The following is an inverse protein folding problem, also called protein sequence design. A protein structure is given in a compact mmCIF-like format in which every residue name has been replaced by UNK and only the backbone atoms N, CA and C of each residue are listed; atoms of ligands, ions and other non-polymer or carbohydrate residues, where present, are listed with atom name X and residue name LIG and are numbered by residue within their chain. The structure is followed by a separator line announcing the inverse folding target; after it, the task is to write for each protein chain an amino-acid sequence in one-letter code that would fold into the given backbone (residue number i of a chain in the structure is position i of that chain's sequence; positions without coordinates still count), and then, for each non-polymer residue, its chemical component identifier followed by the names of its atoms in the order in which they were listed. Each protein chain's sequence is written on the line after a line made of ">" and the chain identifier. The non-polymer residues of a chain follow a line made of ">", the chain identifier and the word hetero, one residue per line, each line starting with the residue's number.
data_IF_557208741020
#
_entry.id   IF_557208741020
#
_cell.length_a   1.000
_cell.length_b   1.000
_cell.length_c   1.000
_cell.angle_alpha   90.00
_cell.angle_beta   90.00
_cell.angle_gamma   90.00
#
_symmetry.space_group_name_H-M   'P 1'
#
loop_
_entity.id
_entity.type
_entity.pdbx_description
1 polymer ?
#
# COMPACT_ATOMS: atom_id res chain seq x y z
N UNK A 1 -0.37 30.24 -20.02
CA UNK A 1 -0.46 28.76 -19.72
C UNK A 1 -1.69 28.20 -19.09
N UNK A 2 -2.62 27.49 -19.21
CA UNK A 2 -3.71 26.86 -18.07
C UNK A 2 -2.99 26.56 -16.75
N UNK A 3 -3.40 26.94 -15.80
CA UNK A 3 -3.04 25.97 -14.54
C UNK A 3 -3.38 24.71 -14.27
N UNK A 4 -1.82 24.24 -14.16
CA UNK A 4 -1.71 22.77 -14.06
C UNK A 4 -3.16 22.20 -12.85
N UNK A 5 -3.65 21.34 -12.88
CA UNK A 5 -4.48 20.89 -11.71
C UNK A 5 -4.40 19.50 -11.58
N UNK A 6 -3.87 19.34 -9.63
CA UNK A 6 -3.96 17.95 -9.23
C UNK A 6 -4.67 17.54 -8.52
N UNK A 7 -5.53 16.60 -8.41
CA UNK A 7 -6.56 15.71 -7.87
C UNK A 7 -6.13 14.82 -6.79
N UNK A 8 -6.37 14.83 -5.42
CA UNK A 8 -5.68 13.99 -4.43
C UNK A 8 -7.02 13.34 -3.95
N UNK A 9 -7.45 12.02 -4.28
CA UNK A 9 -8.83 11.69 -3.37
C UNK A 9 -8.22 10.57 -2.33
N UNK A 10 -9.09 11.08 -1.39
CA UNK A 10 -8.84 10.31 0.25
C UNK A 10 -7.88 11.97 0.72
N UNK A 11 -8.14 12.14 1.79
CA UNK A 11 -7.55 13.02 3.09
C UNK A 11 -7.17 12.02 4.48
N UNK A 12 -6.85 10.64 4.49
CA UNK A 12 -6.56 10.03 5.13
C UNK A 12 -5.08 10.00 5.93
N UNK A 13 -4.69 9.47 6.79
CA UNK A 13 -3.22 9.39 7.37
C UNK A 13 -1.91 9.61 6.36
N UNK A 14 -1.83 8.79 5.59
CA UNK A 14 -1.20 8.15 4.68
C UNK A 14 -1.18 9.78 3.45
N UNK A 15 -1.83 10.06 3.14
CA UNK A 15 -2.07 11.20 2.49
C UNK A 15 -1.44 13.12 2.57
N UNK A 16 -1.11 13.13 4.10
CA UNK A 16 -0.78 13.97 4.72
C UNK A 16 0.37 14.64 4.33
N UNK A 17 0.93 13.84 4.30
CA UNK A 17 2.60 14.47 3.62
C UNK A 17 2.69 14.46 2.27
N UNK A 18 2.29 13.63 1.65
CA UNK A 18 2.05 14.08 0.22
C UNK A 18 1.18 15.34 -0.21
N UNK A 19 0.31 15.56 0.46
CA UNK A 19 -0.55 17.22 0.34
C UNK A 19 0.58 17.86 0.76
N UNK A 20 0.92 18.09 1.50
CA UNK A 20 1.85 18.62 2.35
C UNK A 20 3.08 19.46 0.94
N UNK A 21 3.42 18.54 0.64
CA UNK A 21 4.47 18.40 0.06
C UNK A 21 3.88 19.29 -1.27
N UNK A 22 2.59 18.80 -2.07
CA UNK A 22 1.62 19.25 -3.23
C UNK A 22 1.76 20.95 -3.00
N UNK A 23 1.19 20.85 -2.37
CA UNK A 23 0.90 22.80 -1.86
C UNK A 23 1.94 23.27 -1.66
N UNK A 24 3.40 23.14 -1.21
CA UNK A 24 4.61 23.61 -1.02
C UNK A 24 4.64 23.89 -2.61
N UNK A 25 5.13 23.18 -2.88
CA UNK A 25 5.86 22.50 -4.80
C UNK A 25 4.88 23.64 -5.58
N UNK A 26 3.79 23.55 -5.35
CA UNK A 26 2.54 24.71 -6.08
C UNK A 26 2.98 25.97 -6.36
N UNK A 27 3.63 26.53 -5.27
CA UNK A 27 4.11 28.24 -5.03
C UNK A 27 5.08 28.28 -5.81
N UNK A 28 5.81 27.76 -6.09
CA UNK A 28 6.85 27.95 -7.36
C UNK A 28 6.72 26.99 -8.63
N UNK A 29 5.97 25.46 -8.62
CA UNK A 29 5.36 25.17 -9.94
C UNK A 29 4.60 25.40 -10.49
N UNK A 30 3.44 26.41 -10.26
CA UNK A 30 2.21 27.22 -10.62
C UNK A 30 1.12 26.00 -10.99
N UNK A 31 0.97 24.81 -10.09
CA UNK A 31 -0.58 24.23 -10.22
C UNK A 31 -1.50 24.48 -9.09
N UNK A 32 -2.64 24.18 -8.65
CA UNK A 32 -3.50 23.70 -7.73
C UNK A 32 -4.03 22.31 -7.32
N UNK A 33 -3.68 22.19 -6.06
CA UNK A 33 -4.00 20.79 -5.65
C UNK A 33 -5.83 21.01 -4.70
N UNK A 34 -6.87 20.10 -5.83
CA UNK A 34 -7.95 19.56 -5.17
C UNK A 34 -7.82 18.01 -4.27
N UNK A 35 -8.34 18.26 -3.06
CA UNK A 35 -8.57 17.25 -1.97
C UNK A 35 -9.76 16.99 -1.78
N UNK A 36 -10.20 15.41 -2.54
CA UNK A 36 -11.44 15.01 -2.24
C UNK A 36 -11.15 14.13 -1.01
N UNK A 37 -12.42 14.05 0.15
CA UNK A 37 -12.92 13.22 0.79
C UNK A 37 -13.92 12.68 1.13
N UNK A 38 -14.61 11.98 1.36
CA UNK A 38 -16.31 11.95 2.02
C UNK A 38 -16.39 12.64 3.44
N UNK A 39 -15.06 12.68 4.15
CA UNK A 39 -15.43 13.79 5.12
C UNK A 39 -14.64 15.18 4.14
N UNK A 40 -15.50 16.01 3.73
CA UNK A 40 -14.91 17.43 3.78
C UNK A 40 -14.04 18.59 4.38
N UNK A 41 -14.41 17.81 5.88
CA UNK A 41 -13.69 18.51 7.35
C UNK A 41 -12.18 17.94 6.98
N UNK A 42 -11.82 16.52 7.09
CA UNK A 42 -10.67 16.13 6.60
C UNK A 42 -10.02 16.21 5.48
N UNK A 43 -10.30 16.85 4.68
CA UNK A 43 -10.01 17.10 3.31
C UNK A 43 -9.73 19.21 3.55
N UNK A 44 -10.25 19.75 4.65
CA UNK A 44 -10.20 21.04 4.85
C UNK A 44 -9.15 21.49 5.60
N UNK A 45 -8.97 20.31 6.64
CA UNK A 45 -7.87 19.99 7.52
C UNK A 45 -6.56 19.47 6.88
N UNK A 46 -6.50 19.22 5.87
CA UNK A 46 -5.44 18.84 5.20
C UNK A 46 -4.39 19.74 4.31
N UNK A 47 -5.82 20.66 3.76
CA UNK A 47 -5.11 21.53 3.37
C UNK A 47 -4.78 23.16 4.25
N UNK A 48 -5.42 23.39 4.91
CA UNK A 48 -5.22 24.46 6.11
C UNK A 48 -5.14 25.55 5.45
N UNK A 49 -4.70 26.77 5.71
CA UNK A 49 -4.56 27.90 5.38
C UNK A 49 -4.24 28.17 3.31
N UNK A 50 -3.62 27.11 2.95
CA UNK A 50 -2.81 27.32 1.37
C UNK A 50 -4.13 27.67 0.29
N UNK A 51 -3.65 28.51 -0.14
CA UNK A 51 -3.97 29.50 -1.42
C UNK A 51 -4.27 28.55 -2.51
N UNK A 52 -2.95 27.65 -2.67
CA UNK A 52 -3.29 26.55 -3.83
C UNK A 52 -3.93 25.28 -3.34
N UNK A 53 -4.92 25.05 -2.32
CA UNK A 53 -5.36 23.96 -2.39
C UNK A 53 -6.92 24.56 -1.99
N UNK A 54 -8.05 23.57 -2.92
CA UNK A 54 -9.12 23.14 -2.37
C UNK A 54 -9.40 22.08 -1.68
N UNK A 55 -10.74 21.95 -0.72
CA UNK A 55 -10.97 21.09 -0.41
C UNK A 55 -12.45 20.31 -0.47
N UNK A 56 -13.03 19.41 -1.48
CA UNK A 56 -14.08 18.62 -1.42
C UNK A 56 -14.55 18.02 -0.73
N UNK A 57 -16.03 17.35 -1.20
CA UNK A 57 -16.68 16.16 -0.16
C UNK A 57 -16.54 15.41 -1.52
N UNK A 58 -15.60 14.19 -1.83
CA UNK A 58 -15.77 13.13 -2.32
C UNK A 58 -16.34 11.87 -2.39
N UNK A 59 -17.80 11.81 -3.06
CA UNK A 59 -18.26 10.25 -2.81
C UNK A 59 -17.57 9.40 -3.94
N UNK A 60 -16.88 8.50 -4.14
CA UNK A 60 -17.05 7.35 -5.75
C UNK A 60 -18.09 7.00 -6.34
N UNK A 61 -19.02 6.78 -4.74
CA UNK A 61 -20.70 6.30 -5.47
C UNK A 61 -21.11 7.16 -6.36
N UNK A 62 -20.91 8.39 -6.19
CA UNK A 62 -21.81 9.40 -7.20
C UNK A 62 -20.87 9.98 -8.84
N UNK A 63 -21.53 8.78 -9.45
CA UNK A 63 -20.59 8.73 -11.08
C UNK A 63 -20.50 10.37 -11.56
N UNK A 64 -22.10 10.58 -11.34
CA UNK A 64 -22.03 11.73 -12.46
C UNK A 64 -20.93 13.00 -11.66
N UNK A 65 -20.52 13.28 -10.51
CA UNK A 65 -19.72 14.11 -10.11
C UNK A 65 -18.41 13.58 -10.01
N UNK A 66 -18.57 12.59 -10.13
CA UNK A 66 -16.84 11.32 -10.30
C UNK A 66 -16.66 12.05 -11.67
N UNK A 67 -17.08 12.02 -12.56
CA UNK A 67 -16.93 12.83 -13.91
C UNK A 67 -16.55 13.68 -13.88
N UNK A 68 -17.19 14.47 -13.61
CA UNK A 68 -17.06 16.23 -13.53
C UNK A 68 -15.61 16.77 -12.69
N UNK A 69 -15.40 15.94 -11.46
CA UNK A 69 -14.43 16.05 -10.89
C UNK A 69 -13.16 15.69 -11.47
N UNK A 70 -13.13 14.59 -12.12
CA UNK A 70 -11.60 13.72 -12.47
C UNK A 70 -11.38 14.56 -14.31
N UNK A 71 -12.67 14.70 -14.44
CA UNK A 71 -12.67 15.35 -15.96
C UNK A 71 -11.86 17.05 -16.07
N UNK A 72 -11.91 17.53 -14.60
CA UNK A 72 -11.60 18.94 -14.48
C UNK A 72 -9.89 18.92 -14.09
N UNK A 73 -9.22 18.26 -13.24
CA UNK A 73 -8.11 17.63 -13.32
C UNK A 73 -6.94 17.47 -14.48
N UNK A 74 -5.55 17.32 -14.66
CA UNK A 74 -4.51 16.75 -15.09
C UNK A 74 -4.08 15.48 -14.84
N UNK A 75 -3.85 15.72 -13.63
CA UNK A 75 -2.99 14.53 -12.47
C UNK A 75 -4.53 14.15 -11.69
N UNK A 76 -4.28 12.67 -11.46
CA UNK A 76 -5.43 11.68 -10.18
C UNK A 76 -4.30 10.85 -9.56
N UNK A 77 -4.62 11.46 -8.27
CA UNK A 77 -3.56 10.46 -7.25
C UNK A 77 -4.71 10.09 -6.36
N UNK A 78 -4.85 8.36 -6.66
CA UNK A 78 -6.28 7.99 -5.97
C UNK A 78 -5.29 7.30 -4.58
N UNK A 79 -5.41 7.67 -3.31
CA UNK A 79 -5.46 6.89 -1.87
C UNK A 79 -6.51 6.61 -1.58
N UNK A 80 -7.43 5.74 -2.30
CA UNK A 80 -8.87 5.19 -1.90
C UNK A 80 -8.14 3.95 -1.22
N UNK A 81 -9.24 3.39 -0.67
CA UNK A 81 -9.09 1.65 -1.16
C UNK A 81 -8.68 0.88 -1.86
N UNK A 82 -8.22 -0.10 -2.05
CA UNK A 82 -7.22 -0.48 -3.25
C UNK A 82 -8.88 -0.50 -4.10
N UNK A 83 -9.78 -1.27 -4.06
CA UNK A 83 -11.03 -1.73 -4.58
C UNK A 83 -11.65 -0.75 -5.60
N UNK A 84 -11.10 0.67 -5.01
CA UNK A 84 -11.95 1.88 -6.18
C UNK A 84 -10.80 2.02 -6.88
N UNK A 85 -9.91 1.30 -7.01
CA UNK A 85 -8.74 1.89 -8.42
C UNK A 85 -9.49 1.93 -10.22
N UNK A 86 -10.13 0.91 -9.90
CA UNK A 86 -10.59 0.61 -11.13
C UNK A 86 -11.55 1.33 -11.66
N UNK A 87 -12.32 1.73 -11.20
CA UNK A 87 -13.40 2.96 -11.01
C UNK A 87 -12.59 4.41 -11.14
N UNK A 88 -11.95 4.68 -10.59
CA UNK A 88 -11.00 5.95 -10.93
C UNK A 88 -9.94 5.55 -12.20
N UNK A 89 -9.65 4.77 -12.22
CA UNK A 89 -8.50 4.30 -13.55
C UNK A 89 -10.06 4.18 -14.58
N UNK A 90 -10.70 3.69 -15.18
CA UNK A 90 -11.79 4.02 -15.74
C UNK A 90 -11.98 5.34 -16.11
N UNK A 91 -12.52 6.07 -15.45
CA UNK A 91 -12.55 7.89 -15.73
C UNK A 91 -11.72 8.70 -16.33
N UNK A 92 -10.33 8.08 -15.27
CA UNK A 92 -9.19 8.89 -16.04
C UNK A 92 -8.49 8.33 -17.04
N UNK A 93 -8.96 7.03 -18.27
CA UNK A 93 -9.02 6.81 -19.42
C UNK A 93 -9.83 7.17 -20.37
N UNK A 94 -11.17 7.54 -19.76
CA UNK A 94 -12.36 8.31 -20.55
C UNK A 94 -12.03 9.77 -20.59
N UNK A 95 -11.38 10.43 -19.72
CA UNK A 95 -11.28 11.97 -19.84
C UNK A 95 -9.82 12.43 -20.16
N UNK A 96 -8.86 11.25 -20.56
CA UNK A 96 -7.27 11.16 -20.72
C UNK A 96 -6.65 11.67 -19.59
N UNK A 97 -6.58 11.49 -18.29
CA UNK A 97 -5.87 11.88 -16.95
C UNK A 97 -5.02 10.70 -16.92
N UNK A 98 -3.68 11.21 -15.99
CA UNK A 98 -2.92 10.57 -15.83
C UNK A 98 -3.18 9.92 -13.90
N UNK A 99 -2.59 8.94 -13.77
CA UNK A 99 -3.08 8.06 -12.26
C UNK A 99 -2.05 7.96 -11.88
N UNK A 100 -1.91 8.29 -10.55
CA UNK A 100 -0.74 7.50 -9.28
C UNK A 100 -1.70 6.62 -8.22
N UNK A 101 -0.71 5.76 -7.67
CA UNK A 101 -1.61 5.26 -6.25
C UNK A 101 -0.69 4.40 -5.89
N UNK A 102 -0.79 4.50 -4.17
CA UNK A 102 0.24 3.74 -3.81
C UNK A 102 -0.17 2.25 -3.64
N UNK A 103 -1.11 1.64 -4.20
CA UNK A 103 -1.31 0.15 -4.18
C UNK A 103 -0.71 -0.64 -5.53
N UNK A 104 -0.80 -1.76 -5.07
CA UNK A 104 -0.55 -3.28 -5.68
C UNK A 104 -1.36 -2.82 -6.91
N UNK A 105 -0.48 -4.01 -8.28
CA UNK A 105 -1.45 -3.67 -9.53
C UNK A 105 -2.76 -4.74 -9.28
N UNK A 106 -3.73 -4.32 -9.17
CA UNK A 106 -4.36 -5.64 -9.34
C UNK A 106 -4.62 -5.97 -10.78
N UNK A 107 -5.59 -7.23 -11.03
CA UNK A 107 -5.52 -8.03 -12.30
C UNK A 107 -6.01 -6.95 -13.36
N UNK A 108 -7.46 -6.44 -13.32
CA UNK A 108 -8.58 -5.32 -13.44
C UNK A 108 -7.27 -4.07 -13.91
N UNK A 109 -6.28 -3.38 -12.92
CA UNK A 109 -5.69 -2.43 -13.30
C UNK A 109 -4.30 -3.09 -14.30
N UNK A 110 -4.00 -4.25 -14.71
CA UNK A 110 -3.41 -4.54 -15.49
C UNK A 110 -3.86 -4.35 -16.89
N UNK A 111 -5.53 -4.45 -16.89
CA UNK A 111 -5.88 -4.56 -18.33
C UNK A 111 -6.17 -3.54 -19.34
N UNK A 112 -5.98 -2.32 -18.32
CA UNK A 112 -6.10 -0.87 -18.57
C UNK A 112 -4.60 -0.50 -19.12
N UNK A 113 -3.48 -0.95 -19.20
CA UNK A 113 -1.99 -0.89 -19.72
C UNK A 113 -2.17 -0.29 -21.30
N UNK A 114 -3.10 -1.11 -22.03
CA UNK A 114 -2.94 -1.11 -23.40
C UNK A 114 -3.58 0.49 -24.30
N UNK A 115 -4.59 0.52 -23.44
CA UNK A 115 -5.32 1.86 -23.73
C UNK A 115 -4.46 2.91 -23.31
N UNK A 116 -3.95 3.20 -21.93
CA UNK A 116 -3.38 4.00 -21.56
C UNK A 116 -2.37 4.16 -22.21
N UNK A 117 -1.37 3.38 -22.81
CA UNK A 117 -0.11 3.32 -23.16
C UNK A 117 -0.86 4.21 -25.04
N UNK A 118 -1.80 3.65 -25.56
CA UNK A 118 -2.12 3.97 -27.16
C UNK A 118 -2.66 5.62 -26.28
N UNK A 119 -2.98 6.17 -25.74
CA UNK A 119 -3.55 7.48 -24.90
C UNK A 119 -1.97 8.40 -24.69
N UNK A 120 -1.42 7.62 -24.18
CA UNK A 120 0.45 8.31 -23.85
C UNK A 120 -0.21 8.70 -22.55
N UNK A 121 -0.95 8.20 -21.74
CA UNK A 121 -1.24 8.09 -20.09
C UNK A 121 -0.29 7.66 -19.50
N UNK A 122 0.11 8.22 -18.12
CA UNK A 122 0.94 7.82 -17.16
C UNK A 122 -0.03 7.34 -15.94
N UNK A 123 0.07 5.60 -15.97
CA UNK A 123 -0.83 4.95 -14.85
C UNK A 123 0.41 4.60 -14.20
N UNK A 124 0.88 4.96 -12.78
CA UNK A 124 1.53 4.51 -11.88
C UNK A 124 1.20 4.16 -10.81
N UNK A 125 1.17 2.92 -11.18
CA UNK A 125 1.01 1.97 -9.42
C UNK A 125 1.99 2.73 -8.49
N UNK A 126 1.97 1.30 -7.15
CA UNK A 126 3.29 0.93 -6.24
C UNK A 126 4.19 2.14 -5.92
N UNK A 127 3.54 3.56 -5.70
CA UNK A 127 4.21 4.48 -5.33
C UNK A 127 4.08 4.89 -3.93
N UNK A 128 4.49 4.13 -3.24
CA UNK A 128 4.34 4.28 -1.60
C UNK A 128 5.83 3.77 -1.41
N UNK A 129 5.74 3.03 0.14
CA UNK A 129 6.99 2.51 0.77
C UNK A 129 7.26 1.16 0.32
N UNK A 130 6.24 0.36 0.59
CA UNK A 130 5.81 -1.54 0.78
C UNK A 130 4.52 -1.57 -0.43
N UNK A 131 3.96 -1.63 -1.24
CA UNK A 131 4.99 -1.51 -2.67
C UNK A 131 5.32 0.36 -2.71
N UNK A 132 6.46 -0.02 -3.51
CA UNK A 132 7.15 1.43 -3.84
C UNK A 132 9.10 1.75 -3.69
N UNK A 133 9.18 2.42 -2.50
CA UNK A 133 10.71 2.87 -2.06
C UNK A 133 11.31 1.22 -2.00
N UNK A 134 10.78 0.20 -1.68
CA UNK A 134 11.19 -1.51 -1.94
C UNK A 134 11.49 -1.70 -2.82
N UNK A 135 10.77 -1.16 -3.99
CA UNK A 135 11.00 -2.02 -5.54
C UNK A 135 12.32 -0.73 -5.95
N UNK A 136 12.48 0.22 -5.72
CA UNK A 136 13.36 1.33 -6.07
C UNK A 136 14.54 0.74 -5.31
N UNK A 137 15.08 0.65 -4.13
CA UNK A 137 16.00 0.40 -3.47
C UNK A 137 16.59 -1.40 -4.11
N UNK A 138 15.23 -2.01 -3.94
CA UNK A 138 15.94 -3.10 -4.47
C UNK A 138 16.41 -3.03 -6.10
N UNK A 139 16.17 -2.57 -7.10
CA UNK A 139 16.40 -2.23 -8.66
C UNK A 139 17.52 -1.54 -8.68
N UNK A 140 17.80 -0.91 -7.73
CA UNK A 140 19.31 0.04 -7.53
C UNK A 140 20.08 -0.81 -7.34
N UNK A 141 19.76 -2.12 -6.28
CA UNK A 141 21.18 -2.80 -6.00
C UNK A 141 21.54 -3.91 -6.45
N UNK A 142 19.93 -4.21 -7.36
CA UNK A 142 20.44 -5.71 -8.17
C UNK A 142 20.73 -4.99 -9.72
N UNK A 143 20.69 -3.56 -10.23
CA UNK A 143 21.25 -3.58 -11.28
C UNK A 143 22.90 -2.91 -10.90
N UNK A 144 22.50 -2.69 -9.79
CA UNK A 144 24.59 -2.11 -9.56
C UNK A 144 25.36 -3.53 -9.24
N UNK A 145 24.83 -4.60 -8.98
CA UNK A 145 25.50 -6.05 -8.77
C UNK A 145 25.66 -6.52 -10.31
N UNK A 146 24.36 -6.70 -10.99
CA UNK A 146 24.51 -6.79 -12.17
C UNK A 146 25.60 -6.08 -13.35
N UNK A 147 25.47 -5.03 -13.03
CA UNK A 147 26.29 -3.90 -13.88
C UNK A 147 27.83 -4.48 -13.42
N UNK A 148 28.63 -4.82 -12.39
CA UNK A 148 29.74 -5.68 -11.65
C UNK A 148 29.84 -6.56 -12.16
N UNK A 149 29.24 -6.97 -12.82
CA UNK A 149 29.05 -8.81 -13.34
C UNK A 149 28.85 -9.91 -12.41
N UNK A 150 28.01 -9.45 -10.94
CA UNK A 150 27.76 -10.39 -10.05
C UNK A 150 26.38 -10.99 -10.58
N UNK A 151 26.14 -11.94 -9.29
CA UNK A 151 25.14 -12.96 -9.59
C UNK A 151 23.85 -12.83 -8.73
N UNK A 152 22.97 -12.64 -8.22
CA UNK A 152 22.17 -12.26 -7.08
C UNK A 152 21.72 -13.81 -7.03
N UNK A 153 21.70 -14.67 -6.21
CA UNK A 153 21.70 -15.82 -5.95
C UNK A 153 20.79 -16.31 -4.61
N UNK A 154 20.32 -15.09 -4.09
CA UNK A 154 19.06 -15.16 -3.00
C UNK A 154 18.76 -14.01 -2.95
N UNK A 155 17.69 -13.38 -2.65
CA UNK A 155 16.84 -12.13 -2.53
C UNK A 155 16.22 -12.52 -1.28
N UNK A 156 15.96 -11.64 -0.30
CA UNK A 156 15.17 -11.46 0.85
C UNK A 156 14.81 -10.02 0.97
N UNK A 157 13.54 -9.66 1.25
CA UNK A 157 13.43 -8.65 1.53
C UNK A 157 12.11 -7.91 2.73
N UNK A 158 12.34 -7.29 3.80
CA UNK A 158 11.44 -6.87 4.80
C UNK A 158 11.15 -5.75 5.06
N UNK A 159 9.73 -5.46 5.50
CA UNK A 159 9.51 -3.91 5.78
C UNK A 159 8.12 -4.25 6.83
N UNK A 160 8.55 -2.99 7.59
CA UNK A 160 7.72 -2.91 8.72
C UNK A 160 7.50 -1.42 9.58
N UNK A 161 5.92 -1.32 9.28
CA UNK A 161 5.75 -0.09 10.16
C UNK A 161 5.40 -0.31 11.58
N UNK A 162 6.74 0.10 12.53
CA UNK A 162 6.63 -0.18 13.70
C UNK A 162 6.53 0.90 14.17
N UNK A 163 6.31 0.67 15.71
CA UNK A 163 6.46 1.77 16.93
C UNK A 163 7.95 1.33 16.77
N UNK A 164 8.40 2.91 17.69
CA UNK A 164 10.06 2.91 18.25
C UNK A 164 10.35 1.74 19.51
N UNK A 165 11.49 1.82 19.90
CA UNK A 165 11.32 0.66 20.47
C UNK A 165 11.21 0.87 22.05
N UNK A 166 11.42 2.47 22.13
CA UNK A 166 10.95 3.26 23.47
C UNK A 166 9.41 3.68 23.85
N UNK A 167 9.27 3.55 22.46
CA UNK A 167 7.55 3.40 22.81
C UNK A 167 6.44 2.46 23.29
N UNK A 168 6.03 2.43 24.86
CA UNK A 168 4.78 2.13 24.92
C UNK A 168 4.94 0.44 25.18
N UNK A 169 5.77 0.31 26.69
CA UNK A 169 6.65 -1.22 26.53
C UNK A 169 6.13 -1.90 26.93
N UNK A 170 4.50 -1.67 27.71
CA UNK A 170 3.55 -2.98 28.14
C UNK A 170 2.46 -3.23 26.94
N UNK A 171 2.66 -2.50 26.10
CA UNK A 171 1.57 -3.20 24.86
C UNK A 171 2.05 -4.06 24.42
N UNK A 172 1.54 -5.41 24.71
CA UNK A 172 1.86 -6.93 24.47
C UNK A 172 1.61 -7.09 22.94
N UNK A 173 1.26 -6.58 22.20
CA UNK A 173 1.85 -6.27 20.83
C UNK A 173 2.59 -5.79 20.60
N UNK A 174 3.23 -4.53 20.94
CA UNK A 174 4.33 -3.68 20.73
C UNK A 174 3.93 -3.13 19.11
N UNK A 175 2.91 -2.84 19.03
CA UNK A 175 2.64 -2.27 17.59
C UNK A 175 1.24 -1.19 18.09
N UNK A 176 1.58 -0.39 17.31
CA UNK A 176 -0.30 0.60 16.75
C UNK A 176 -0.53 1.06 15.40
N UNK A 177 -1.74 1.21 15.63
CA UNK A 177 -2.24 1.27 14.48
C UNK A 177 -1.58 2.54 13.89
N UNK A 178 -0.99 2.93 12.77
CA UNK A 178 -0.59 4.25 12.04
C UNK A 178 -0.90 3.87 10.67
N UNK A 179 -1.70 3.56 10.28
CA UNK A 179 -2.41 2.97 8.97
C UNK A 179 -3.79 2.82 8.98
N UNK A 180 -4.79 2.57 8.03
CA UNK A 180 -6.01 1.65 7.83
C UNK A 180 -5.84 0.38 8.71
N UNK A 181 -6.77 0.46 10.32
CA UNK A 181 -6.69 -0.64 10.69
C UNK A 181 -7.02 -2.48 10.33
N UNK A 182 -7.94 -1.68 9.50
CA UNK A 182 -8.74 -2.93 8.61
C UNK A 182 -7.62 -3.55 7.36
N UNK A 183 -7.01 -2.73 7.05
CA UNK A 183 -5.58 -3.66 6.11
C UNK A 183 -4.91 -4.05 6.84
N UNK A 184 -4.62 -4.12 8.33
CA UNK A 184 -3.92 -4.59 9.24
C UNK A 184 -4.39 -6.50 9.52
N UNK A 185 -5.40 -5.80 10.23
CA UNK A 185 -6.53 -6.85 10.66
C UNK A 185 -6.15 -8.18 8.71
N UNK A 186 -6.54 -7.65 7.95
CA UNK A 186 -6.46 -8.64 6.83
C UNK A 186 -5.24 -8.64 6.03
N UNK A 187 -4.01 -8.21 6.63
CA UNK A 187 -2.62 -8.62 6.70
C UNK A 187 -1.70 -9.58 6.49
N UNK A 188 -2.40 -10.86 5.75
CA UNK A 188 -1.66 -11.57 5.82
C UNK A 188 -3.01 -13.10 5.16
N UNK A 189 -4.20 -12.57 5.82
CA UNK A 189 -5.25 -13.27 4.42
C UNK A 189 -5.10 -13.88 2.97
N UNK A 190 -5.70 -15.08 2.81
CA UNK A 190 -5.13 -15.57 1.43
C UNK A 190 -3.86 -16.95 1.97
N UNK A 191 -2.96 -16.62 0.99
CA UNK A 191 -1.64 -17.55 1.19
C UNK A 191 -0.46 -16.82 0.71
N UNK A 192 0.47 -17.12 1.27
CA UNK A 192 2.23 -16.45 1.31
C UNK A 192 2.65 -17.74 0.09
N UNK A 193 2.95 -17.48 -1.11
CA UNK A 193 3.82 -18.36 -2.09
C UNK A 193 5.31 -17.02 -1.77
N UNK A 194 6.76 -18.07 -2.22
CA UNK A 194 7.84 -18.12 -2.22
C UNK A 194 8.68 -19.66 -2.33
N UNK A 195 10.38 -18.76 -3.32
CA UNK A 195 10.70 -20.04 -3.86
C UNK A 195 12.33 -19.59 -2.01
N UNK A 196 12.53 -20.73 -1.68
CA UNK A 196 13.86 -20.92 -0.53
C UNK A 196 14.61 -22.13 -0.80
N UNK A 197 16.18 -21.74 -1.09
CA UNK A 197 16.47 -23.01 -1.64
C UNK A 197 16.18 -23.87 -3.00
N UNK A 198 15.77 -22.55 -3.70
CA UNK A 198 15.46 -23.73 -5.43
C UNK A 198 14.20 -24.49 -4.71
N UNK A 199 13.56 -24.35 -3.31
CA UNK A 199 12.35 -25.15 -3.70
C UNK A 199 11.18 -23.98 -3.21
N UNK A 200 10.26 -24.48 -4.08
CA UNK A 200 8.66 -23.53 -3.70
C UNK A 200 8.19 -24.10 -2.63
N UNK A 201 7.74 -22.75 -1.70
CA UNK A 201 7.11 -22.67 -0.25
C UNK A 201 5.45 -22.29 -0.67
N UNK A 202 4.65 -22.93 -0.12
CA UNK A 202 3.42 -22.08 -0.07
C UNK A 202 2.73 -22.65 1.82
N UNK A 203 2.46 -21.27 1.87
CA UNK A 203 1.63 -21.30 3.24
C UNK A 203 0.51 -20.51 3.50
N UNK A 204 -0.50 -21.47 3.94
CA UNK A 204 -2.04 -21.10 3.98
C UNK A 204 -1.90 -19.93 5.34
N UNK A 205 -2.97 -18.80 5.03
CA UNK A 205 -3.42 -18.20 6.21
C UNK A 205 -2.98 -18.69 7.90
N UNK A 206 -3.57 -19.89 7.71
CA UNK A 206 -3.87 -20.09 9.23
C UNK A 206 -2.38 -20.96 9.77
N UNK A 207 -1.25 -20.87 9.34
CA UNK A 207 0.31 -21.41 9.22
C UNK A 207 1.23 -19.84 9.26
N UNK A 208 0.78 -18.68 8.87
CA UNK A 208 1.51 -17.85 8.72
C UNK A 208 2.45 -17.28 9.50
N UNK A 209 1.58 -17.42 10.69
CA UNK A 209 2.19 -16.66 11.98
C UNK A 209 3.18 -17.39 12.76
N UNK A 210 2.74 -18.93 12.52
CA UNK A 210 3.59 -19.62 13.47
C UNK A 210 4.95 -20.13 12.16
N UNK A 211 5.28 -19.37 11.14
CA UNK A 211 6.22 -19.82 10.02
C UNK A 211 6.91 -18.35 9.64
N UNK A 212 7.60 -17.82 10.91
CA UNK A 212 8.75 -16.93 10.93
C UNK A 212 9.99 -16.93 10.55
N UNK A 213 10.47 -15.91 9.50
CA UNK A 213 12.10 -16.27 10.07
C UNK A 213 12.56 -14.74 10.85
N UNK A 214 13.65 -15.20 11.99
CA UNK A 214 14.56 -14.06 12.61
C UNK A 214 15.08 -13.05 11.74
N UNK A 215 14.71 -11.83 11.92
CA UNK A 215 15.69 -10.47 11.46
C UNK A 215 16.40 -9.95 12.41
N UNK A 216 17.63 -9.94 11.84
CA UNK A 216 18.56 -8.68 13.11
C UNK A 216 18.67 -8.27 12.40
N UNK A 217 18.37 -6.86 12.85
CA UNK A 217 19.14 -5.55 12.23
C UNK A 217 19.42 -4.51 13.29
N UNK A 218 21.05 -4.53 13.22
CA UNK A 218 21.97 -4.02 13.66
C UNK A 218 21.43 -2.52 14.27
N UNK A 219 21.99 -2.56 15.34
CA UNK A 219 21.39 -0.81 16.36
C UNK A 219 19.81 -1.12 16.89
N UNK A 220 18.68 -2.30 16.14
CA UNK A 220 17.49 -2.44 16.59
C UNK A 220 17.13 -3.44 17.16
N UNK A 221 17.77 -4.03 17.12
CA UNK A 221 17.70 -5.86 17.37
C UNK A 221 17.06 -7.02 16.79
N UNK A 222 15.97 -7.89 17.07
CA UNK A 222 15.50 -8.84 16.60
C UNK A 222 14.40 -8.47 16.25
N UNK A 223 13.59 -8.97 15.06
CA UNK A 223 12.48 -8.43 14.63
C UNK A 223 11.87 -10.04 14.05
N UNK A 224 10.28 -10.36 13.99
CA UNK A 224 10.16 -11.55 13.24
C UNK A 224 9.06 -10.99 11.90
N UNK A 225 9.56 -11.84 10.64
CA UNK A 225 9.32 -11.56 9.76
C UNK A 225 8.60 -12.28 9.33
N UNK A 226 6.94 -12.79 8.47
CA UNK A 226 6.85 -13.46 8.32
C UNK A 226 5.80 -12.98 6.88
N UNK A 227 5.97 -13.82 6.05
CA UNK A 227 5.99 -14.21 4.58
C UNK A 227 5.36 -13.23 3.88
N UNK A 228 5.01 -12.70 2.62
CA UNK A 228 3.63 -11.46 2.83
C UNK A 228 3.73 -11.70 0.94
N UNK A 229 2.08 -12.27 0.69
CA UNK A 229 1.32 -12.81 -0.37
C UNK A 229 2.29 -13.71 -1.09
N UNK A 230 2.25 -13.44 -2.49
CA UNK A 230 2.75 -14.05 -3.59
C UNK A 230 4.30 -13.33 -4.47
N UNK A 231 5.33 -13.48 -3.76
CA UNK A 231 6.48 -12.93 -3.49
C UNK A 231 7.29 -13.51 -5.07
N UNK A 232 6.84 -14.55 -5.90
CA UNK A 232 7.11 -15.37 -7.31
C UNK A 232 6.90 -14.38 -8.56
N UNK A 233 6.16 -13.38 -8.26
CA UNK A 233 5.32 -12.39 -9.15
C UNK A 233 6.65 -11.09 -9.56
N UNK A 234 7.66 -10.92 -8.56
CA UNK A 234 9.18 -10.42 -8.89
C UNK A 234 10.23 -10.91 -9.36
N UNK A 235 10.13 -12.13 -9.21
CA UNK A 235 11.11 -12.43 -10.21
C UNK A 235 11.32 -12.45 -11.41
N UNK A 236 10.05 -12.35 -12.12
CA UNK A 236 10.00 -11.34 -13.45
C UNK A 236 10.33 -10.21 -13.78
N UNK A 237 9.68 -9.58 -12.52
CA UNK A 237 9.36 -8.06 -12.22
C UNK A 237 10.94 -7.16 -12.13
N UNK A 238 11.77 -8.56 -11.21
CA UNK A 238 13.17 -7.85 -11.10
C UNK A 238 13.96 -8.75 -12.27
N UNK A 239 13.62 -9.22 -13.28
CA UNK A 239 14.71 -9.87 -14.06
C UNK A 239 15.77 -11.03 -13.33
N UNK A 240 14.73 -11.88 -12.12
CA UNK A 240 15.53 -12.44 -11.09
C UNK A 240 15.44 -13.86 -11.83
N UNK A 241 15.43 -14.24 -12.59
CA UNK A 241 14.91 -15.71 -13.32
C UNK A 241 16.04 -16.89 -12.99
N UNK A 242 15.67 -17.42 -12.11
CA UNK A 242 16.97 -19.01 -11.70
C UNK A 242 17.23 -18.81 -10.71
N UNK A 243 16.85 -17.58 -9.54
CA UNK A 243 17.38 -17.60 -8.41
C UNK A 243 17.25 -18.83 -7.43
N UNK A 244 17.65 -18.75 -6.24
CA UNK A 244 17.31 -19.43 -5.01
C UNK A 244 16.35 -19.68 -4.18
N UNK A 245 16.42 -18.25 -3.74
CA UNK A 245 15.80 -17.53 -2.78
C UNK A 245 14.87 -16.14 -3.42
N UNK A 246 13.89 -16.23 -2.92
CA UNK A 246 12.97 -14.98 -3.56
C UNK A 246 11.78 -14.77 -2.13
N UNK A 247 11.86 -13.73 -1.27
CA UNK A 247 11.07 -13.94 -0.45
C UNK A 247 11.11 -12.63 0.05
N UNK A 248 9.57 -11.96 -0.31
CA UNK A 248 9.38 -10.73 0.61
C UNK A 248 8.31 -11.02 1.91
N UNK A 249 8.46 -10.05 2.62
CA UNK A 249 7.96 -10.11 3.97
C UNK A 249 7.63 -9.14 4.77
N UNK A 250 7.02 -9.32 5.81
CA UNK A 250 6.42 -8.27 7.03
C UNK A 250 7.28 -8.32 8.48
N UNK A 251 8.05 -7.08 8.76
CA UNK A 251 8.49 -7.40 10.13
C UNK A 251 7.15 -6.90 11.05
N UNK A 252 7.76 -7.92 12.07
CA UNK A 252 7.29 -7.56 13.53
C UNK A 252 7.88 -7.41 14.17
N UNK A 253 7.56 -6.82 15.67
CA UNK A 253 8.33 -6.63 16.99
C UNK A 253 7.89 -8.54 16.91
N UNK A 254 8.76 -9.16 18.50
CA UNK A 254 8.95 -10.19 18.74
C UNK A 254 7.40 -10.40 19.33
N UNK A 255 7.05 -11.54 19.93
CA UNK A 255 5.68 -11.94 20.79
C UNK A 255 4.52 -11.31 19.51
N UNK A 256 4.55 -10.79 18.50
CA UNK A 256 3.51 -10.08 17.84
C UNK A 256 2.80 -11.43 17.17
N UNK A 257 3.64 -12.06 16.50
CA UNK A 257 3.23 -13.18 15.11
C UNK A 257 2.36 -14.18 15.88
N UNK A 258 3.01 -15.13 17.34
CA UNK A 258 2.22 -15.90 18.27
C UNK A 258 1.17 -15.30 18.54
N UNK A 259 1.12 -14.31 19.34
CA UNK A 259 -0.36 -13.63 19.63
C UNK A 259 -1.29 -13.42 18.43
N UNK A 260 -0.62 -13.14 17.31
CA UNK A 260 -1.95 -12.98 16.45
C UNK A 260 -2.63 -13.99 15.81
N UNK A 261 -1.29 -15.18 15.62
CA UNK A 261 -2.30 -16.48 15.14
C UNK A 261 -3.33 -17.16 16.24
N UNK A 262 -3.36 -16.12 17.56
CA UNK A 262 -4.55 -17.03 18.39
C UNK A 262 -5.74 -16.39 17.52
N UNK A 263 -5.66 -14.84 17.55
CA UNK A 263 -7.09 -14.29 16.69
C UNK A 263 -6.92 -15.08 15.13
N UNK A 264 -6.51 -15.42 14.67
CA UNK A 264 -6.32 -16.36 13.30
C UNK A 264 -7.01 -17.37 13.59
N UNK A 265 -6.42 -18.25 14.70
CA UNK A 265 -7.27 -19.29 14.59
C UNK A 265 -8.20 -19.40 15.43
N UNK A 266 -9.36 -18.50 16.69
CA UNK A 266 -10.25 -17.55 16.70
C UNK A 266 -11.07 -17.50 15.60
N UNK A 267 -10.67 -17.19 14.26
CA UNK A 267 -11.52 -16.31 13.49
C UNK A 267 -11.45 -14.85 13.45
N UNK A 268 -11.41 -14.49 14.54
CA UNK A 268 -11.70 -12.93 14.70
C UNK A 268 -10.90 -12.21 13.71
N UNK A 269 -9.91 -12.53 12.73
CA UNK A 269 -9.79 -11.80 11.85
C UNK A 269 -9.92 -12.22 10.21
N UNK A 270 -11.31 -13.17 10.09
CA UNK A 270 -12.30 -13.31 8.94
C UNK A 270 -13.58 -12.08 8.69
N UNK A 271 -12.80 -11.63 7.70
CA UNK A 271 -13.70 -10.65 6.91
C UNK A 271 -14.87 -11.03 5.95
N UNK A 272 -15.36 -12.00 5.92
CA UNK A 272 -16.06 -13.00 4.46
C UNK A 272 -17.84 -12.85 5.36
N UNK A 273 -18.03 -12.35 6.49
CA UNK A 273 -19.43 -11.97 6.82
C UNK A 273 -19.27 -10.51 7.74
N UNK A 274 -20.41 -10.71 7.88
CA UNK A 274 -21.14 -9.59 8.72
C UNK A 274 -21.71 -9.99 10.04
N UNK A 275 -20.96 -9.94 11.03
CA UNK A 275 -21.32 -10.47 12.31
C UNK A 275 -22.80 -9.80 12.77
N UNK A 276 -23.76 -10.38 12.87
CA UNK A 276 -25.19 -9.47 13.65
C UNK A 276 -25.38 -9.04 14.71
N UNK A 277 -26.11 -7.90 14.87
CA UNK A 277 -26.02 -7.71 16.54
C UNK A 277 -25.67 -7.57 17.61
N UNK A 278 -24.05 -6.94 16.84
CA UNK A 278 -22.63 -6.50 17.23
C UNK A 278 -22.74 -6.32 18.86
N UNK A 279 -23.50 -5.02 18.35
CA UNK A 279 -23.80 -4.17 20.18
C UNK A 279 -24.82 -4.79 20.86
N UNK A 280 -25.61 -5.70 20.68
CA UNK A 280 -26.17 -7.09 21.65
C UNK A 280 -25.22 -7.84 21.64
N UNK A 281 -24.33 -7.97 21.52
CA UNK A 281 -23.71 -9.62 21.99
C UNK A 281 -23.11 -9.31 23.32
N UNK A 282 -23.25 -10.38 23.76
CA UNK A 282 -22.26 -10.82 25.45
C UNK A 282 -21.27 -11.91 25.19
N UNK A 283 -20.56 -11.74 26.44
CA UNK A 283 -19.01 -13.00 25.59
C UNK A 283 -20.13 -14.13 26.66
N UNK A 284 -19.72 -15.09 25.84
CA UNK A 284 -20.23 -16.53 26.28
C UNK A 284 -19.36 -16.65 27.70
N UNK A 285 -20.79 -17.01 28.77
CA UNK A 285 -20.56 -17.37 29.87
C UNK A 285 -19.96 -18.62 30.26
#
# INVERSE_FOLDING_TARGET
>A
MKEKSILILGAGRSSSALITYLLEGAIEGGWHVTVGDFSIKAAEERIGSSKKGTAIRFNIEETERCEEIIGSADIVISLLPAGFHPIVARLCLKYSKHLFTASYVSDEMKNFHEEAKVKGLLFMNECGLDPGIDHMSAMEIIDRIKSAGGKILSFESFAGGLIAPETDPNNPWRYKFTWNPRNVVVAGQGTAKFIQEGQYKFIPYQQLFTRTTSVHIPGYGDFQGYANRDSLKYIDAYGLRGIKTMLRGTLRNEGFCSAWNILVQLGCTDDSYLMENVNQMTNRN
#
